data_IF_981813678445
#
_entry.id   IF_981813678445
#
_cell.length_a   1.000
_cell.length_b   1.000
_cell.length_c   1.000
_cell.angle_alpha   90.00
_cell.angle_beta   90.00
_cell.angle_gamma   90.00
#
_symmetry.space_group_name_H-M   'P 1'
#
loop_
_entity.id
_entity.type
_entity.pdbx_description
1 polymer ?
#
# COMPACT_ATOMS: atom_id res chain seq x y z
N UNK A 1 -16.44 -0.40 -4.50
CA UNK A 1 -15.29 0.66 -5.06
C UNK A 1 -13.94 -0.21 -4.92
N UNK A 2 -12.97 0.11 -6.04
CA UNK A 2 -11.49 -0.03 -5.71
C UNK A 2 -10.24 1.19 -5.93
N UNK A 3 -9.83 1.02 -5.32
CA UNK A 3 -8.60 2.02 -5.39
C UNK A 3 -7.18 1.60 -5.46
N UNK A 4 -6.53 2.10 -6.44
CA UNK A 4 -5.02 1.24 -6.27
C UNK A 4 -4.19 2.20 -5.92
N UNK A 5 -2.93 2.27 -5.29
CA UNK A 5 -1.42 3.36 -4.82
C UNK A 5 -0.64 2.73 -5.69
N UNK A 6 0.02 3.08 -6.77
CA UNK A 6 1.09 3.31 -7.75
C UNK A 6 2.50 4.04 -7.14
N UNK A 7 3.06 4.05 -7.39
CA UNK A 7 4.40 4.65 -6.90
C UNK A 7 5.71 4.04 -6.73
N UNK A 8 7.36 4.84 -6.59
CA UNK A 8 8.34 4.17 -6.63
C UNK A 8 8.31 3.60 -4.77
N UNK A 9 9.63 2.88 -5.19
CA UNK A 9 9.78 2.14 -4.00
C UNK A 9 10.11 3.08 -3.17
N UNK A 10 10.06 3.06 -1.58
CA UNK A 10 9.93 4.54 -1.03
C UNK A 10 9.42 5.36 -1.26
N UNK A 11 8.34 5.64 -2.04
CA UNK A 11 7.35 6.69 -2.07
C UNK A 11 6.20 7.02 -0.79
N UNK A 12 6.21 6.04 0.17
CA UNK A 12 5.58 6.36 1.22
C UNK A 12 3.95 5.43 0.86
N UNK A 13 4.06 4.60 -0.40
CA UNK A 13 2.41 4.07 -0.75
C UNK A 13 1.56 3.40 0.67
N UNK A 14 2.67 2.67 1.50
CA UNK A 14 1.87 1.62 2.68
C UNK A 14 1.74 2.85 3.74
N UNK A 15 2.11 3.95 3.56
CA UNK A 15 1.57 4.56 4.81
C UNK A 15 0.69 5.60 4.41
N UNK A 16 0.00 6.18 2.36
CA UNK A 16 -0.71 6.62 2.14
C UNK A 16 -1.79 5.59 2.26
N UNK A 17 -1.79 4.32 1.92
CA UNK A 17 -2.80 3.46 2.23
C UNK A 17 -3.43 2.89 3.23
N UNK A 18 -2.75 3.47 4.43
CA UNK A 18 -3.00 2.86 5.71
C UNK A 18 -3.81 4.38 6.63
N UNK A 19 -3.23 5.60 6.33
CA UNK A 19 -4.12 6.56 6.45
C UNK A 19 -5.43 6.83 5.36
N UNK A 20 -5.54 6.49 4.39
CA UNK A 20 -7.13 6.44 4.06
C UNK A 20 -7.77 5.50 3.80
N UNK A 21 -7.34 4.32 4.42
CA UNK A 21 -8.35 2.96 4.94
C UNK A 21 -8.54 3.38 6.13
N UNK A 22 -7.74 4.31 7.32
CA UNK A 22 -8.70 4.67 8.52
C UNK A 22 -9.57 5.62 8.56
N UNK A 23 -9.37 6.63 7.61
CA UNK A 23 -9.78 8.25 7.34
C UNK A 23 -11.47 7.40 6.74
N UNK A 24 -11.09 6.48 5.92
CA UNK A 24 -12.73 6.16 5.32
C UNK A 24 -13.08 4.99 5.46
N UNK A 25 -12.69 4.77 6.51
CA UNK A 25 -12.95 2.82 6.70
C UNK A 25 -13.20 1.81 6.14
N UNK A 26 -11.99 2.16 4.98
CA UNK A 26 -12.08 0.95 3.68
C UNK A 26 -11.04 -0.07 4.24
N UNK A 27 -11.03 -1.27 2.98
CA UNK A 27 -9.97 -2.33 3.79
C UNK A 27 -8.84 -1.89 2.72
N UNK A 28 -7.82 -1.83 3.41
CA UNK A 28 -6.15 -2.17 2.88
C UNK A 28 -5.60 -3.37 2.56
N UNK A 29 -5.64 -3.49 1.27
CA UNK A 29 -4.20 -4.78 1.07
C UNK A 29 -3.06 -3.75 0.52
N UNK A 30 -2.09 -4.84 0.97
CA UNK A 30 -0.65 -4.65 0.41
C UNK A 30 -0.15 -5.77 -0.17
N UNK A 31 0.78 -5.25 -0.82
CA UNK A 31 1.67 -6.14 -1.14
C UNK A 31 2.71 -6.95 -0.35
N UNK A 32 3.10 -8.64 -0.80
CA UNK A 32 3.54 -9.23 0.06
C UNK A 32 5.03 -9.05 -0.62
N UNK A 33 5.95 -8.22 0.72
CA UNK A 33 7.52 -8.08 0.32
C UNK A 33 8.08 -9.23 0.01
N UNK A 34 7.56 -10.00 0.99
CA UNK A 34 8.50 -11.39 1.14
C UNK A 34 9.13 -12.53 0.61
N UNK A 35 10.34 -12.67 0.05
CA UNK A 35 10.77 -13.18 -1.16
C UNK A 35 11.25 -13.40 -2.60
N UNK A 36 11.69 -11.99 -2.78
CA UNK A 36 12.39 -11.86 -4.01
C UNK A 36 14.17 -11.44 -3.73
N UNK A 37 15.00 -12.64 -3.81
CA UNK A 37 16.25 -12.26 -3.13
C UNK A 37 16.98 -10.79 -4.43
N UNK A 38 16.36 -10.67 -5.22
CA UNK A 38 16.51 -9.10 -5.58
C UNK A 38 15.96 -7.60 -5.55
N UNK A 39 15.27 -7.52 -4.30
CA UNK A 39 14.75 -6.69 -3.95
C UNK A 39 15.26 -6.42 -2.51
#
# INVERSE_FOLDING_TARGET
>A
MYVAIAGNIGAGKTTLTRMLSQKLGWKAYYEKVIDNPYL
#
